data_IF_505919366478
#
_entry.id   IF_505919366478
#
_cell.length_a   1.000
_cell.length_b   1.000
_cell.length_c   1.000
_cell.angle_alpha   90.00
_cell.angle_beta   90.00
_cell.angle_gamma   90.00
#
_symmetry.space_group_name_H-M   'P 1'
#
loop_
_entity.id
_entity.type
_entity.pdbx_description
1 polymer ?
#
# COMPACT_ATOMS: atom_id res chain seq x y z
N UNK A 1 -9.87 41.58 62.92
CA UNK A 1 -8.87 41.87 61.85
C UNK A 1 -8.85 40.66 61.23
N UNK A 2 -9.45 40.45 59.72
CA UNK A 2 -9.90 39.60 58.71
C UNK A 2 -9.10 40.06 57.43
N UNK A 3 -7.82 39.29 56.82
CA UNK A 3 -8.12 39.34 55.36
C UNK A 3 -8.82 38.51 54.77
N UNK A 4 -9.84 38.93 53.84
CA UNK A 4 -10.48 38.15 52.76
C UNK A 4 -9.60 37.27 52.13
N UNK A 5 -9.83 36.03 51.97
CA UNK A 5 -8.42 35.53 50.89
C UNK A 5 -10.27 35.25 49.57
N UNK A 6 -9.06 36.20 48.45
CA UNK A 6 -10.25 35.79 47.09
C UNK A 6 -10.07 35.22 46.64
N UNK A 7 -10.63 33.97 46.46
CA UNK A 7 -10.47 32.48 45.47
C UNK A 7 -10.67 33.05 43.81
N UNK A 8 -9.55 33.03 43.01
CA UNK A 8 -9.60 33.15 41.45
C UNK A 8 -9.96 31.57 40.74
N UNK A 9 -11.39 31.63 40.40
CA UNK A 9 -11.94 30.63 39.47
C UNK A 9 -11.16 30.83 38.61
N UNK A 10 -10.17 30.07 37.90
CA UNK A 10 -9.76 30.09 36.59
C UNK A 10 -10.12 29.11 35.83
N UNK A 11 -11.33 29.31 35.03
CA UNK A 11 -12.13 28.37 33.85
C UNK A 11 -11.27 28.46 32.57
N UNK A 12 -10.62 27.03 32.93
CA UNK A 12 -9.86 26.60 32.19
C UNK A 12 -11.18 26.15 30.88
N UNK A 13 -10.68 26.74 30.03
CA UNK A 13 -11.76 26.10 28.75
C UNK A 13 -11.02 25.14 27.59
N UNK A 14 -11.68 24.23 27.98
CA UNK A 14 -10.96 23.33 27.21
C UNK A 14 -11.07 23.38 25.70
N UNK A 15 -10.68 23.73 24.95
CA UNK A 15 -11.28 23.70 23.26
C UNK A 15 -10.89 22.19 22.99
N UNK A 16 -12.00 21.49 23.02
CA UNK A 16 -11.96 20.26 22.15
C UNK A 16 -11.66 20.57 20.82
N UNK A 17 -10.93 20.60 20.01
CA UNK A 17 -10.68 20.22 18.44
C UNK A 17 -11.07 18.85 18.21
N UNK A 18 -11.92 18.93 17.30
CA UNK A 18 -13.00 17.73 16.93
C UNK A 18 -11.92 17.99 15.01
N UNK A 19 -10.76 16.61 15.24
CA UNK A 19 -10.31 16.49 13.83
C UNK A 19 -11.70 15.76 13.60
N UNK A 20 -12.41 16.63 12.13
CA UNK A 20 -13.01 16.06 11.22
C UNK A 20 -12.02 15.46 10.43
N UNK A 21 -11.89 14.05 10.65
CA UNK A 21 -11.40 13.35 9.48
C UNK A 21 -12.06 13.41 8.33
N UNK A 22 -11.57 14.13 7.08
CA UNK A 22 -12.77 13.46 5.63
C UNK A 22 -12.81 12.02 5.83
N UNK A 23 -13.80 11.79 5.85
CA UNK A 23 -13.78 9.83 5.76
C UNK A 23 -14.20 10.06 4.21
N UNK A 24 -13.56 10.04 2.96
CA UNK A 24 -13.91 9.16 2.00
C UNK A 24 -14.83 7.96 1.73
N UNK A 25 -16.19 8.60 1.61
CA UNK A 25 -17.26 7.41 2.30
C UNK A 25 -17.32 7.05 0.67
N UNK A 26 -17.79 6.08 0.53
CA UNK A 26 -18.86 5.17 -0.46
C UNK A 26 -20.35 6.31 -0.52
N UNK A 27 -20.72 6.03 -1.84
CA UNK A 27 -22.07 6.74 -2.06
C UNK A 27 -22.95 5.41 -2.78
N UNK A 28 -24.13 5.24 -1.75
CA UNK A 28 -24.76 4.09 -2.46
C UNK A 28 -26.69 5.14 -2.59
N UNK A 29 -26.43 4.74 -4.15
CA UNK A 29 -27.93 5.22 -4.85
C UNK A 29 -28.98 4.17 -4.78
N UNK A 30 -29.97 4.90 -4.04
CA UNK A 30 -30.79 3.83 -4.08
C UNK A 30 -31.96 4.26 -5.59
N UNK A 31 -32.86 3.48 -5.96
CA UNK A 31 -33.76 3.77 -7.27
C UNK A 31 -34.47 4.85 -7.10
N UNK A 32 -35.24 5.15 -5.60
CA UNK A 32 -36.05 6.40 -5.42
C UNK A 32 -35.38 7.24 -4.75
N UNK A 33 -34.25 7.23 -5.78
CA UNK A 33 -33.42 8.78 -5.36
C UNK A 33 -32.50 8.86 -4.12
N UNK A 34 -32.25 8.37 -3.11
CA UNK A 34 -32.08 8.58 -1.94
C UNK A 34 -30.20 8.20 -2.14
N UNK A 35 -29.32 9.34 -1.66
CA UNK A 35 -27.90 8.83 -1.25
C UNK A 35 -27.33 8.32 0.11
N UNK A 36 -27.30 7.11 0.28
CA UNK A 36 -26.26 7.24 1.66
C UNK A 36 -25.00 7.12 1.35
N UNK A 37 -24.75 7.70 2.01
CA UNK A 37 -22.77 7.95 2.18
C UNK A 37 -22.42 7.05 3.53
N UNK A 38 -21.26 6.27 3.41
CA UNK A 38 -20.84 5.06 4.23
C UNK A 38 -19.73 4.47 3.42
N UNK A 39 -19.46 3.38 3.81
CA UNK A 39 -18.60 2.42 3.59
C UNK A 39 -19.63 1.09 3.02
N UNK A 40 -19.02 0.56 1.81
CA UNK A 40 -19.36 -0.75 1.11
C UNK A 40 -18.96 -1.39 2.01
N UNK A 41 -19.17 -2.46 2.51
CA UNK A 41 -18.64 -4.01 3.53
C UNK A 41 -18.33 -4.82 2.72
N UNK A 42 -19.74 -5.46 1.75
CA UNK A 42 -19.82 -6.78 1.10
C UNK A 42 -20.65 -6.37 0.39
N UNK A 43 -20.71 -7.41 -0.99
CA UNK A 43 -21.62 -8.10 -2.10
C UNK A 43 -21.67 -9.36 -2.48
N UNK A 44 -22.76 -9.47 -1.76
CA UNK A 44 -22.95 -11.39 -1.84
C UNK A 44 -24.08 -11.91 -2.37
N UNK A 45 -24.62 -13.02 -3.31
CA UNK A 45 -26.01 -12.94 -3.55
C UNK A 45 -26.49 -12.10 -3.60
N UNK A 46 -26.25 -11.09 -4.49
CA UNK A 46 -27.46 -10.15 -4.44
C UNK A 46 -28.17 -9.21 -3.49
N UNK A 47 -27.07 -9.04 -2.09
CA UNK A 47 -27.20 -8.63 -1.02
C UNK A 47 -26.22 -7.39 -1.02
N UNK A 48 -26.18 -5.91 -0.84
CA UNK A 48 -25.56 -5.25 -0.53
C UNK A 48 -24.82 -4.86 0.90
N UNK A 49 -24.46 -5.03 1.61
CA UNK A 49 -23.74 -4.09 3.27
C UNK A 49 -23.10 -3.06 3.41
N UNK A 50 -23.69 -2.19 3.73
CA UNK A 50 -23.40 -1.03 3.75
C UNK A 50 -23.45 -0.33 5.18
N UNK A 51 -22.30 0.09 5.54
CA UNK A 51 -22.06 0.74 6.57
C UNK A 51 -22.66 2.16 6.70
N UNK A 52 -22.93 2.93 6.91
CA UNK A 52 -23.18 4.15 6.94
C UNK A 52 -22.44 5.55 7.25
N UNK A 53 -22.09 6.28 7.13
CA UNK A 53 -21.31 7.63 7.60
C UNK A 53 -22.13 7.88 9.34
N UNK A 54 -21.47 8.19 10.04
CA UNK A 54 -21.88 8.93 11.23
C UNK A 54 -21.66 8.56 12.69
N UNK A 55 -21.31 8.87 13.76
CA UNK A 55 -21.37 8.34 14.95
C UNK A 55 -22.09 7.10 15.40
N UNK A 56 -21.84 6.10 15.44
CA UNK A 56 -22.74 4.85 15.17
C UNK A 56 -23.39 4.29 14.07
N UNK A 57 -22.66 4.71 12.79
CA UNK A 57 -23.24 4.07 11.47
C UNK A 57 -24.18 2.93 11.57
N UNK A 58 -24.74 3.01 10.81
CA UNK A 58 -25.96 1.86 11.16
C UNK A 58 -25.32 0.62 9.84
N UNK A 59 -25.11 -0.56 10.00
CA UNK A 59 -24.91 -1.26 8.86
C UNK A 59 -26.42 -1.78 8.70
N UNK A 60 -26.27 -1.16 7.29
CA UNK A 60 -27.52 -1.81 6.43
C UNK A 60 -27.60 -2.70 5.42
N UNK A 61 -28.36 -3.59 5.59
CA UNK A 61 -28.70 -4.37 4.02
C UNK A 61 -29.52 -4.10 3.32
N UNK A 62 -28.69 -3.86 1.63
CA UNK A 62 -29.85 -3.82 0.51
C UNK A 62 -29.84 -4.28 -0.57
N UNK A 63 -30.87 -4.85 -1.29
CA UNK A 63 -30.74 -5.61 -2.22
C UNK A 63 -30.53 -5.10 -3.60
N UNK A 64 -29.77 -5.61 -4.45
CA UNK A 64 -28.78 -5.65 -5.55
C UNK A 64 -30.16 -4.70 -6.04
N UNK A 65 -31.88 -4.90 -6.43
CA UNK A 65 -32.44 -4.45 -7.15
C UNK A 65 -32.82 -2.85 -6.23
N UNK A 66 -32.20 -2.39 -5.57
CA UNK A 66 -32.90 -1.23 -5.37
C UNK A 66 -31.97 -0.35 -4.56
N UNK A 67 -30.85 -0.47 -5.75
CA UNK A 67 -29.79 0.02 -6.36
C UNK A 67 -29.61 0.55 -7.37
N UNK A 68 -29.75 1.63 -7.91
CA UNK A 68 -29.08 2.35 -9.28
C UNK A 68 -27.62 2.49 -9.14
N UNK A 69 -27.15 2.76 -8.09
CA UNK A 69 -25.28 3.06 -8.57
C UNK A 69 -25.03 3.11 -7.28
N UNK A 70 -23.16 2.56 -7.23
CA UNK A 70 -22.41 2.62 -6.04
C UNK A 70 -21.41 3.96 -6.57
N UNK A 71 -21.24 5.21 -6.08
CA UNK A 71 -20.00 6.21 -6.49
C UNK A 71 -19.10 5.62 -5.25
N UNK A 72 -18.05 5.14 -5.31
CA UNK A 72 -17.27 5.03 -5.00
C UNK A 72 -16.36 6.21 -4.27
N UNK A 73 -15.87 6.55 -2.96
CA UNK A 73 -15.52 7.93 -2.82
C UNK A 73 -14.00 7.51 -3.46
N UNK A 74 -13.65 8.80 -3.20
CA UNK A 74 -11.95 8.42 -3.71
C UNK A 74 -11.06 7.78 -2.29
N UNK A 75 -10.68 6.90 -2.60
CA UNK A 75 -9.79 6.55 -1.97
C UNK A 75 -8.84 7.45 -2.17
N UNK A 76 -8.47 8.81 -1.12
CA UNK A 76 -7.25 9.23 -0.94
C UNK A 76 -6.32 8.11 -0.69
N UNK A 77 -5.73 7.65 -1.80
CA UNK A 77 -4.25 6.70 -1.43
C UNK A 77 -3.92 7.85 -0.94
N UNK A 78 -3.49 7.39 0.70
CA UNK A 78 -2.38 8.13 1.62
C UNK A 78 -1.34 8.39 0.33
N UNK A 79 -1.21 9.55 -0.46
CA UNK A 79 0.25 9.67 -0.95
C UNK A 79 1.25 9.19 -0.24
N UNK A 80 2.31 7.85 -0.15
CA UNK A 80 3.21 7.88 0.65
C UNK A 80 4.24 9.19 0.66
N UNK A 81 4.30 9.89 1.63
CA UNK A 81 4.83 11.09 1.98
C UNK A 81 5.35 11.87 0.88
N UNK A 82 5.06 12.84 0.12
CA UNK A 82 5.48 13.73 -1.14
C UNK A 82 6.74 13.31 -1.50
N UNK A 83 8.01 12.98 -0.46
CA UNK A 83 9.47 13.14 -0.58
C UNK A 83 10.42 12.26 -1.24
N UNK A 84 9.32 11.30 -1.90
CA UNK A 84 10.11 10.66 -2.87
C UNK A 84 9.46 11.43 -4.25
N UNK A 85 8.62 11.50 -4.90
CA UNK A 85 8.33 12.32 -6.33
C UNK A 85 8.85 13.16 -6.90
N UNK A 86 9.53 14.01 -5.64
CA UNK A 86 10.18 15.29 -5.33
C UNK A 86 11.70 14.63 -6.04
N UNK A 87 12.00 13.80 -5.92
CA UNK A 87 13.63 13.14 -6.00
C UNK A 87 13.80 12.59 -7.63
N UNK A 88 12.56 12.33 -8.18
CA UNK A 88 12.49 11.69 -9.67
C UNK A 88 13.04 12.85 -10.72
N UNK A 89 13.41 12.50 -11.25
CA UNK A 89 13.44 13.54 -13.05
C UNK A 89 12.55 13.21 -13.61
N UNK A 90 12.26 14.20 -14.28
CA UNK A 90 10.97 14.61 -15.50
C UNK A 90 11.88 13.83 -16.61
N UNK A 91 10.86 12.81 -17.41
CA UNK A 91 10.64 12.72 -18.52
C UNK A 91 11.12 11.07 -18.67
N UNK A 92 11.55 10.72 -17.32
CA UNK A 92 11.24 9.43 -17.48
C UNK A 92 10.30 8.31 -18.20
N UNK A 93 10.07 6.83 -18.57
CA UNK A 93 9.23 6.16 -18.86
C UNK A 93 8.46 5.55 -17.70
N UNK A 94 7.35 5.10 -17.66
CA UNK A 94 6.48 4.47 -16.57
C UNK A 94 6.48 3.13 -17.23
N UNK A 95 6.67 2.12 -16.32
CA UNK A 95 5.94 0.74 -17.22
C UNK A 95 5.34 0.02 -15.50
N UNK A 96 4.09 -0.42 -15.61
CA UNK A 96 3.52 -1.01 -14.38
C UNK A 96 3.68 -2.35 -14.71
N UNK A 97 4.24 -3.22 -13.32
CA UNK A 97 5.20 -4.59 -13.21
C UNK A 97 4.00 -5.36 -12.61
N UNK A 98 3.22 -6.42 -12.38
CA UNK A 98 2.76 -7.14 -11.38
C UNK A 98 4.13 -8.46 -11.18
N UNK A 99 4.63 -8.50 -9.59
CA UNK A 99 5.59 -9.19 -9.19
C UNK A 99 4.62 -10.45 -8.47
N UNK A 100 4.70 -11.91 -8.71
CA UNK A 100 3.78 -12.66 -8.17
C UNK A 100 4.44 -13.45 -7.18
N UNK A 101 3.83 -13.63 -5.82
CA UNK A 101 4.77 -14.15 -4.76
C UNK A 101 5.49 -15.27 -4.91
N UNK A 102 4.87 -16.42 -5.80
CA UNK A 102 4.99 -17.49 -5.89
C UNK A 102 6.18 -17.90 -7.12
N UNK A 103 6.74 -17.30 -7.81
CA UNK A 103 7.72 -16.79 -9.41
C UNK A 103 9.15 -16.61 -8.42
N UNK A 104 9.83 -17.53 -8.94
CA UNK A 104 11.56 -16.69 -8.66
C UNK A 104 11.90 -15.74 -9.08
N UNK A 105 11.06 -15.41 -10.66
CA UNK A 105 11.57 -14.11 -11.00
C UNK A 105 10.03 -13.80 -11.97
N UNK A 106 10.20 -12.30 -12.04
CA UNK A 106 8.90 -11.43 -13.05
C UNK A 106 9.59 -10.45 -14.11
N UNK A 107 9.44 -11.01 -15.41
CA UNK A 107 10.11 -10.09 -16.39
C UNK A 107 9.89 -9.05 -16.45
N UNK A 108 10.19 -7.88 -16.06
CA UNK A 108 9.63 -6.69 -16.39
C UNK A 108 9.27 -6.09 -17.82
N UNK A 109 10.02 -6.77 -18.62
CA UNK A 109 10.21 -6.35 -20.30
C UNK A 109 10.89 -5.34 -20.09
N UNK A 110 11.65 -4.89 -19.90
CA UNK A 110 12.71 -3.85 -19.47
C UNK A 110 14.17 -4.17 -19.71
N UNK A 111 14.93 -3.23 -20.59
CA UNK A 111 16.29 -3.79 -21.06
C UNK A 111 16.62 -2.25 -19.82
N UNK A 112 17.81 -2.80 -19.64
CA UNK A 112 18.35 -1.55 -18.72
C UNK A 112 20.05 -2.03 -19.10
N UNK A 113 20.56 -0.64 -18.79
CA UNK A 113 22.04 -0.34 -19.02
C UNK A 113 22.85 -0.64 -17.79
N UNK A 114 24.08 -0.64 -17.73
CA UNK A 114 25.29 -0.61 -16.54
C UNK A 114 25.08 0.81 -16.15
N UNK A 115 25.06 1.15 -15.14
CA UNK A 115 25.01 3.14 -14.60
C UNK A 115 23.82 2.97 -14.93
N UNK A 116 22.87 3.16 -15.52
CA UNK A 116 21.69 3.28 -15.41
C UNK A 116 20.69 3.50 -14.19
N UNK A 117 20.00 4.98 -14.18
CA UNK A 117 19.58 4.81 -12.64
C UNK A 117 17.66 4.71 -13.25
N UNK A 118 17.21 3.60 -12.20
CA UNK A 118 15.88 3.66 -12.26
C UNK A 118 15.12 3.82 -10.53
N UNK A 119 14.06 4.20 -10.84
CA UNK A 119 13.15 4.13 -9.58
C UNK A 119 11.85 3.25 -9.50
N UNK A 120 11.96 2.92 -8.64
CA UNK A 120 10.29 2.52 -8.11
C UNK A 120 9.28 2.47 -7.38
N UNK A 121 8.39 2.48 -7.53
CA UNK A 121 7.37 2.54 -6.33
C UNK A 121 6.39 0.98 -6.21
N UNK A 122 6.80 0.39 -5.29
CA UNK A 122 5.76 -0.75 -5.07
C UNK A 122 4.48 -0.61 -3.70
N UNK A 123 3.93 -2.14 -4.04
CA UNK A 123 2.46 -1.65 -3.33
C UNK A 123 1.78 -3.02 -3.06
N UNK A 124 1.09 -3.68 -2.13
CA UNK A 124 0.11 -4.53 -2.02
C UNK A 124 0.83 -5.55 -1.29
N UNK A 125 0.37 -6.58 -0.55
CA UNK A 125 0.53 -7.41 0.35
C UNK A 125 0.84 -8.71 -0.18
N UNK A 126 2.07 -9.40 0.20
CA UNK A 126 2.03 -11.19 0.14
C UNK A 126 2.20 -11.92 1.26
N UNK A 127 1.41 -13.07 1.52
CA UNK A 127 1.88 -14.24 2.30
C UNK A 127 2.99 -14.92 1.75
N UNK A 128 3.71 -15.34 3.21
CA UNK A 128 5.02 -16.11 2.79
C UNK A 128 5.29 -17.13 3.71
N UNK A 129 4.49 -18.05 4.08
CA UNK A 129 4.78 -18.24 4.79
C UNK A 129 3.26 -18.54 5.99
N UNK A 130 2.93 -19.53 6.83
CA UNK A 130 2.35 -19.77 7.94
C UNK A 130 1.72 -18.66 8.43
N UNK A 131 0.79 -18.01 8.32
CA UNK A 131 0.35 -16.66 9.44
C UNK A 131 1.47 -15.41 9.09
N UNK A 132 2.70 -15.71 8.06
CA UNK A 132 3.16 -14.29 7.61
C UNK A 132 3.08 -13.77 6.72
N UNK A 133 3.00 -12.22 6.58
CA UNK A 133 2.53 -11.09 5.82
C UNK A 133 3.68 -10.22 5.37
N UNK A 134 3.79 -9.78 4.42
CA UNK A 134 4.79 -8.71 4.45
C UNK A 134 4.53 -7.83 3.19
N UNK A 135 4.72 -6.31 3.61
CA UNK A 135 4.96 -5.53 1.92
C UNK A 135 6.42 -5.51 1.45
N UNK A 136 6.32 -4.30 0.16
CA UNK A 136 7.43 -4.84 -1.01
C UNK A 136 8.69 -4.54 0.49
N UNK A 137 8.53 -4.06 1.31
CA UNK A 137 10.07 -4.16 2.26
C UNK A 137 10.49 -5.06 3.20
N UNK A 138 9.22 -6.01 2.75
CA UNK A 138 9.92 -7.78 3.49
C UNK A 138 9.41 -7.42 4.97
N UNK A 139 9.25 -8.83 5.80
CA UNK A 139 9.41 -8.38 7.15
C UNK A 139 10.62 -7.97 8.09
N UNK A 140 10.49 -6.80 8.44
CA UNK A 140 12.26 -5.92 8.91
C UNK A 140 12.53 -7.15 10.03
N UNK A 141 11.74 -7.67 10.96
CA UNK A 141 12.64 -8.30 12.19
C UNK A 141 12.82 -9.97 11.71
N UNK A 142 12.40 -10.41 10.73
CA UNK A 142 12.98 -11.52 10.03
C UNK A 142 14.08 -12.19 10.41
N UNK A 143 14.56 -13.25 10.68
CA UNK A 143 16.20 -13.46 10.55
C UNK A 143 17.05 -13.69 9.77
N UNK A 144 18.56 -13.58 9.38
CA UNK A 144 19.30 -13.81 8.36
C UNK A 144 18.99 -15.04 8.04
N UNK A 145 18.76 -15.50 6.77
CA UNK A 145 18.69 -16.85 6.12
C UNK A 145 19.69 -16.73 4.89
N UNK A 146 20.67 -17.84 4.82
CA UNK A 146 21.64 -18.05 4.19
C UNK A 146 21.23 -18.55 2.41
N UNK A 147 19.87 -19.15 2.84
CA UNK A 147 19.43 -19.68 1.38
C UNK A 147 18.16 -18.79 1.00
N UNK A 148 18.34 -17.66 1.15
CA UNK A 148 17.89 -16.21 0.22
C UNK A 148 18.54 -16.18 -0.31
N UNK A 149 17.60 -15.45 -1.62
CA UNK A 149 18.60 -14.28 -2.50
C UNK A 149 19.72 -13.25 -1.98
N UNK A 150 18.98 -12.54 -0.87
CA UNK A 150 19.37 -11.67 -0.48
C UNK A 150 19.75 -11.92 1.21
N UNK A 151 20.64 -12.86 1.90
CA UNK A 151 20.57 -13.37 2.96
C UNK A 151 20.56 -12.69 4.23
N UNK A 152 20.81 -11.41 3.99
CA UNK A 152 20.84 -10.23 5.44
C UNK A 152 19.89 -9.57 5.28
N UNK A 153 18.56 -9.57 4.30
CA UNK A 153 17.86 -8.37 3.96
C UNK A 153 16.58 -8.86 4.54
N UNK A 154 15.48 -8.48 4.93
CA UNK A 154 14.24 -8.85 5.20
C UNK A 154 13.67 -9.92 4.42
N UNK A 155 13.25 -11.42 5.04
CA UNK A 155 12.66 -11.95 4.56
C UNK A 155 11.14 -11.44 3.54
N UNK A 156 10.89 -11.52 2.01
CA UNK A 156 9.43 -11.57 1.42
C UNK A 156 9.46 -10.02 1.01
N UNK A 157 11.16 -9.62 0.97
CA UNK A 157 11.41 -8.37 0.59
C UNK A 157 10.75 -8.30 -1.16
N UNK A 158 10.48 -7.08 -1.66
CA UNK A 158 11.21 -7.08 -3.16
C UNK A 158 12.07 -6.54 -3.74
N UNK A 159 12.93 -7.38 -3.89
CA UNK A 159 14.35 -7.43 -4.70
C UNK A 159 14.40 -7.63 -6.47
N UNK A 160 15.55 -7.47 -6.74
CA UNK A 160 15.79 -6.92 -8.51
C UNK A 160 16.83 -7.68 -8.73
N UNK A 161 16.74 -8.08 -10.21
CA UNK A 161 18.19 -8.34 -10.62
C UNK A 161 18.58 -8.20 -12.53
N UNK A 162 19.88 -8.00 -12.81
CA UNK A 162 19.50 -7.61 -13.93
C UNK A 162 20.22 -8.79 -15.16
N UNK A 163 19.94 -9.54 -16.25
CA UNK A 163 19.90 -11.04 -16.88
C UNK A 163 19.60 -12.02 -15.68
N UNK A 164 20.65 -13.10 -16.06
CA UNK A 164 20.95 -14.29 -15.09
C UNK A 164 22.26 -13.78 -14.24
N UNK A 165 22.37 -12.25 -13.49
CA UNK A 165 23.50 -11.77 -12.49
C UNK A 165 22.93 -12.62 -11.46
N UNK A 166 23.74 -12.99 -10.62
CA UNK A 166 23.51 -12.78 -8.97
C UNK A 166 23.96 -11.65 -8.24
N UNK A 167 23.80 -10.75 -8.65
CA UNK A 167 24.00 -9.25 -8.35
C UNK A 167 22.94 -9.10 -7.86
N UNK A 168 22.21 -9.00 -7.04
CA UNK A 168 21.34 -8.67 -6.74
C UNK A 168 20.85 -7.55 -5.50
N UNK A 169 20.29 -6.55 -6.12
CA UNK A 169 19.33 -5.33 -5.35
C UNK A 169 18.42 -5.47 -4.35
N UNK A 170 18.37 -4.64 -3.47
CA UNK A 170 16.96 -4.77 -2.75
C UNK A 170 16.58 -3.18 -3.24
N UNK A 171 15.14 -3.44 -3.71
CA UNK A 171 14.15 -2.82 -4.18
C UNK A 171 13.20 -1.73 -3.28
N UNK A 172 12.53 -2.86 -2.25
CA UNK A 172 11.60 -2.43 -1.13
C UNK A 172 10.43 -1.52 -2.04
N UNK A 173 9.83 -0.64 -1.06
CA UNK A 173 8.00 0.04 -1.75
C UNK A 173 8.97 1.21 -2.41
N UNK A 174 9.71 2.09 -1.91
CA UNK A 174 10.55 3.12 -2.47
C UNK A 174 11.48 4.01 -1.84
N UNK A 175 12.24 3.60 -2.16
CA UNK A 175 13.70 3.75 -2.13
C UNK A 175 14.86 4.76 -2.60
N UNK A 176 14.32 5.76 -3.51
CA UNK A 176 14.50 6.12 -4.66
C UNK A 176 15.33 6.16 -5.29
N UNK A 177 16.53 6.50 -6.12
CA UNK A 177 17.49 5.92 -7.10
C UNK A 177 18.02 4.66 -6.68
N UNK A 178 17.84 3.99 -7.88
CA UNK A 178 18.60 2.23 -7.63
C UNK A 178 19.64 2.41 -8.52
N UNK A 179 20.89 2.34 -9.08
CA UNK A 179 21.42 2.32 -10.04
C UNK A 179 21.66 1.05 -10.31
N UNK A 180 21.48 0.53 -11.42
CA UNK A 180 21.90 -1.25 -11.99
C UNK A 180 23.60 -1.03 -12.22
N UNK A 181 23.69 -2.37 -11.97
CA UNK A 181 25.49 -2.40 -12.58
C UNK A 181 25.76 -3.24 -12.85
N UNK A 182 24.72 -3.83 -13.88
CA UNK A 182 24.85 -4.82 -15.16
C UNK A 182 23.77 -4.29 -16.12
N UNK A 183 24.23 -4.60 -17.38
CA UNK A 183 23.14 -4.34 -18.60
C UNK A 183 22.37 -5.73 -18.92
N UNK A 184 20.98 -5.76 -19.49
CA UNK A 184 20.32 -6.60 -19.64
C UNK A 184 19.13 -6.40 -19.22
N UNK A 185 17.73 -7.87 -19.38
CA UNK A 185 16.87 -7.35 -19.33
C UNK A 185 16.85 -7.81 -17.61
N UNK A 186 15.79 -6.61 -17.08
CA UNK A 186 15.13 -6.60 -15.62
C UNK A 186 14.28 -7.55 -14.89
N UNK A 187 14.70 -8.32 -13.95
CA UNK A 187 13.78 -9.14 -13.37
C UNK A 187 13.39 -8.47 -11.95
N UNK A 188 12.20 -8.53 -11.28
CA UNK A 188 11.98 -8.64 -10.33
C UNK A 188 11.66 -9.65 -9.34
N UNK A 189 12.08 -10.38 -8.11
CA UNK A 189 11.23 -11.32 -7.55
C UNK A 189 11.28 -10.89 -5.78
N UNK A 190 10.67 -12.07 -5.21
CA UNK A 190 11.02 -11.95 -3.66
C UNK A 190 12.12 -12.54 -2.89
N UNK A 191 12.55 -11.74 -1.78
CA UNK A 191 13.56 -12.25 -0.91
C UNK A 191 13.30 -13.66 -0.31
N UNK A 192 13.11 -14.67 -0.60
CA UNK A 192 12.22 -15.64 -0.10
C UNK A 192 13.62 -17.33 -0.59
N UNK A 193 13.27 -18.06 0.89
CA UNK A 193 13.76 -19.29 0.16
C UNK A 193 13.06 -20.38 -0.39
N UNK A 194 11.45 -20.30 0.15
CA UNK A 194 10.43 -21.07 -0.21
C UNK A 194 9.63 -20.21 -1.23
N UNK A 195 9.39 -20.49 -2.14
CA UNK A 195 8.36 -19.27 -2.78
C UNK A 195 7.06 -20.31 -2.86
N UNK A 196 6.83 -21.54 -2.36
CA UNK A 196 6.00 -22.62 -3.03
C UNK A 196 4.77 -22.50 -1.77
N UNK A 197 4.78 -22.05 -1.00
CA UNK A 197 3.93 -22.03 -0.01
C UNK A 197 4.13 -20.21 -0.03
N UNK A 198 3.90 -19.32 -0.71
CA UNK A 198 3.67 -18.21 -0.91
C UNK A 198 2.63 -17.82 -2.04
N UNK A 199 1.79 -16.55 -1.26
CA UNK A 199 0.72 -16.34 -2.15
C UNK A 199 0.26 -14.54 -2.17
N UNK A 200 -0.30 -14.17 -3.41
CA UNK A 200 -0.54 -12.80 -3.69
C UNK A 200 0.55 -12.18 -4.58
N UNK A 201 0.53 -10.97 -4.65
CA UNK A 201 1.51 -9.93 -5.18
C UNK A 201 2.25 -8.51 -5.07
N UNK A 202 3.17 -8.17 -5.23
CA UNK A 202 3.27 -6.65 -5.34
C UNK A 202 2.96 -5.98 -6.87
N UNK A 203 2.51 -4.83 -7.17
CA UNK A 203 2.41 -3.92 -7.84
C UNK A 203 3.10 -3.24 -7.69
N UNK A 204 4.15 -3.02 -9.10
CA UNK A 204 5.71 -1.88 -9.02
C UNK A 204 4.92 -0.77 -9.85
N UNK A 205 5.54 0.28 -10.06
CA UNK A 205 5.75 0.96 -11.31
C UNK A 205 6.99 1.47 -10.79
N UNK A 206 7.35 1.26 -12.39
CA UNK A 206 9.22 1.14 -12.46
C UNK A 206 8.83 2.53 -13.52
N UNK A 207 10.21 3.16 -13.14
CA UNK A 207 10.65 4.83 -13.68
C UNK A 207 11.55 4.18 -14.52
N UNK A 208 12.40 4.83 -15.63
CA UNK A 208 13.68 4.40 -16.24
C UNK A 208 13.84 5.18 -17.84
#
# INVERSE_FOLDING_TARGET
>A
MNPFFRMHRSCIVAVLLFFVGTVNADTLILRDGRRIQGQLISFQNGVIEFQEAGFGGRLGRVNRDEVTGIEFGRVERDEPPQTSQARRPRGLREKQVTVVANAAWSDTGIDVTSGQTIYLEASGEIRWGPNRRAGPNGEQNSPNNPARPMPNRPGAALIGRVGTSSDYFYAGDDRGPIRVRNSGRLFLGINDDNLEDNTGYFRVILYY
#
